data_IF_685244836572
#
_entry.id   IF_685244836572
#
_cell.length_a   1.000
_cell.length_b   1.000
_cell.length_c   1.000
_cell.angle_alpha   90.00
_cell.angle_beta   90.00
_cell.angle_gamma   90.00
#
_symmetry.space_group_name_H-M   'P 1'
#
loop_
_entity.id
_entity.type
_entity.pdbx_description
1 polymer ?
#
# COMPACT_ATOMS: atom_id res chain seq x y z
N UNK A 1 -5.80 -6.65 9.45
CA UNK A 1 -6.99 -7.17 8.38
C UNK A 1 -7.67 -8.33 8.79
N UNK A 2 -9.15 -8.71 8.48
CA UNK A 2 -9.91 -10.24 8.40
C UNK A 2 -9.99 -10.53 7.25
N UNK A 3 -9.76 -12.15 7.61
CA UNK A 3 -10.16 -12.90 6.42
C UNK A 3 -11.44 -13.20 7.05
N UNK A 4 -12.41 -13.47 6.18
CA UNK A 4 -13.85 -14.18 6.57
C UNK A 4 -13.83 -15.27 6.41
N UNK A 5 -12.91 -16.04 5.25
CA UNK A 5 -12.70 -17.11 4.90
C UNK A 5 -12.26 -18.07 5.98
N UNK A 6 -10.95 -17.85 6.21
CA UNK A 6 -10.28 -18.09 7.47
C UNK A 6 -10.53 -18.27 8.61
N UNK A 7 -11.23 -17.12 9.16
CA UNK A 7 -11.96 -16.81 10.26
C UNK A 7 -11.23 -15.94 11.33
N UNK A 8 -10.11 -15.13 10.72
CA UNK A 8 -8.81 -14.70 11.23
C UNK A 8 -8.98 -13.22 11.45
N UNK A 9 -8.49 -11.99 12.24
CA UNK A 9 -7.81 -11.14 12.42
C UNK A 9 -6.34 -11.35 12.30
N UNK A 10 -6.30 -10.56 11.71
CA UNK A 10 -4.50 -10.40 11.59
C UNK A 10 -3.93 -8.84 12.05
N UNK A 11 -3.47 -8.57 13.05
CA UNK A 11 -2.98 -7.21 13.73
C UNK A 11 -1.47 -7.30 13.44
N UNK A 12 -1.01 -5.90 13.20
CA UNK A 12 0.40 -6.19 12.41
C UNK A 12 0.47 -4.46 12.85
N UNK A 13 1.42 -3.78 13.53
CA UNK A 13 2.09 -2.21 13.46
C UNK A 13 2.36 -2.04 12.54
N UNK A 14 2.75 -0.73 12.15
CA UNK A 14 3.51 0.16 11.23
C UNK A 14 4.75 -0.55 10.26
N UNK A 15 5.21 -0.93 11.45
CA UNK A 15 6.75 -1.62 11.17
C UNK A 15 6.72 -3.24 12.41
N UNK A 16 6.89 -4.04 11.63
CA UNK A 16 6.46 -5.30 11.87
C UNK A 16 7.75 -6.32 11.88
N UNK A 17 7.94 -7.22 12.57
CA UNK A 17 8.72 -8.30 12.30
C UNK A 17 7.72 -9.60 13.08
N UNK A 18 6.40 -9.14 13.20
CA UNK A 18 5.42 -10.07 13.75
C UNK A 18 4.11 -9.65 13.22
N UNK A 19 3.44 -10.62 12.51
CA UNK A 19 1.97 -10.42 12.84
C UNK A 19 1.19 -11.20 13.64
N UNK A 20 0.52 -10.98 14.68
CA UNK A 20 -0.13 -11.52 15.39
C UNK A 20 -1.69 -11.95 14.95
N UNK A 21 -2.28 -13.31 14.85
CA UNK A 21 -3.44 -13.94 14.65
C UNK A 21 -4.08 -14.00 15.47
N UNK A 22 -5.30 -13.33 15.50
CA UNK A 22 -6.47 -13.89 16.66
C UNK A 22 -7.42 -14.73 15.77
N UNK A 23 -8.36 -15.65 16.45
CA UNK A 23 -9.98 -15.84 15.48
C UNK A 23 -10.91 -14.33 15.84
N UNK A 24 -12.44 -14.94 15.21
CA UNK A 24 -12.90 -13.92 15.10
C UNK A 24 -13.52 -13.43 16.44
N UNK A 25 -13.36 -14.17 17.83
CA UNK A 25 -14.12 -13.83 18.86
C UNK A 25 -12.57 -12.98 19.93
N UNK A 26 -11.47 -12.92 19.11
CA UNK A 26 -10.50 -12.38 19.50
C UNK A 26 -9.30 -12.89 20.58
N UNK A 27 -9.77 -14.32 20.48
CA UNK A 27 -8.49 -15.08 20.92
C UNK A 27 -7.25 -15.30 20.44
N UNK A 28 -5.98 -15.06 20.79
CA UNK A 28 -4.70 -15.02 20.66
C UNK A 28 -4.51 -16.16 20.50
N UNK A 29 -3.79 -16.97 18.78
CA UNK A 29 -3.34 -17.88 17.99
C UNK A 29 -2.21 -17.79 17.75
N UNK A 30 -1.31 -17.91 19.10
CA UNK A 30 0.47 -17.60 19.13
C UNK A 30 0.97 -18.68 17.92
N UNK A 31 0.41 -20.04 17.49
CA UNK A 31 0.83 -20.73 16.74
C UNK A 31 0.90 -20.63 14.95
N UNK A 32 -0.06 -19.64 15.10
CA UNK A 32 -0.04 -19.27 13.69
C UNK A 32 -0.34 -17.73 13.79
N UNK A 33 0.95 -17.05 14.27
CA UNK A 33 1.36 -15.88 14.20
C UNK A 33 2.24 -16.01 13.14
N UNK A 34 2.80 -14.74 12.15
CA UNK A 34 3.21 -14.44 10.85
C UNK A 34 4.63 -13.76 11.52
N UNK A 35 5.74 -14.47 10.85
CA UNK A 35 7.27 -14.06 11.20
C UNK A 35 7.71 -13.65 10.00
N UNK A 36 8.57 -12.12 10.51
CA UNK A 36 9.66 -11.84 9.46
C UNK A 36 10.88 -12.06 9.86
N UNK A 37 11.74 -12.33 8.29
CA UNK A 37 13.09 -12.21 9.37
C UNK A 37 13.91 -11.22 9.44
N UNK A 38 13.08 -9.70 8.79
CA UNK A 38 13.80 -8.76 8.63
C UNK A 38 12.62 -7.67 9.55
N UNK A 39 12.85 -6.59 9.54
CA UNK A 39 11.54 -5.50 9.69
C UNK A 39 11.09 -5.64 8.43
N UNK A 40 9.47 -4.65 8.63
CA UNK A 40 8.61 -4.91 7.18
C UNK A 40 7.52 -3.49 8.07
N UNK A 41 8.25 -2.35 6.54
CA UNK A 41 7.52 -1.40 7.23
C UNK A 41 6.15 -1.56 6.79
N UNK A 42 4.58 -1.06 6.83
CA UNK A 42 3.37 -1.02 6.61
C UNK A 42 3.24 -2.29 6.23
N UNK A 43 3.38 -3.54 6.53
CA UNK A 43 3.05 -5.22 5.80
C UNK A 43 1.81 -4.98 5.68
N UNK A 44 1.60 -5.56 4.16
CA UNK A 44 0.01 -5.89 3.72
C UNK A 44 0.39 -7.40 3.81
N UNK A 45 -0.74 -8.37 3.69
CA UNK A 45 -0.31 -9.52 3.87
C UNK A 45 -1.81 -10.55 3.25
N UNK A 46 -1.38 -11.59 2.90
CA UNK A 46 -2.76 -12.54 2.68
C UNK A 46 -2.31 -13.87 2.90
N UNK A 47 -3.07 -14.55 3.18
CA UNK A 47 -3.00 -16.37 3.63
C UNK A 47 -2.67 -16.18 2.07
N UNK A 48 -2.12 -17.68 2.02
CA UNK A 48 -2.44 -18.87 0.48
C UNK A 48 -3.73 -19.34 0.55
N UNK A 49 -4.45 -19.96 -0.27
CA UNK A 49 -5.02 -21.20 -0.06
C UNK A 49 -4.76 -22.84 0.49
N UNK A 50 -3.46 -22.25 -0.12
CA UNK A 50 -3.03 -23.60 0.81
C UNK A 50 -2.78 -23.36 2.55
N UNK A 51 -3.06 -22.42 3.32
CA UNK A 51 -2.82 -21.69 4.26
C UNK A 51 -1.52 -21.70 5.03
N UNK A 52 -0.33 -22.11 4.20
CA UNK A 52 1.11 -22.56 4.75
C UNK A 52 1.79 -20.90 3.91
N UNK A 53 1.68 -20.69 2.87
CA UNK A 53 1.95 -19.22 2.67
C UNK A 53 1.51 -18.36 2.80
N UNK A 54 2.35 -17.41 3.09
CA UNK A 54 2.22 -15.51 2.75
C UNK A 54 2.58 -14.71 2.17
N UNK A 55 1.65 -13.97 0.78
CA UNK A 55 1.97 -13.24 -0.11
C UNK A 55 1.92 -11.63 0.60
N UNK A 56 3.52 -10.81 0.57
CA UNK A 56 3.60 -9.55 1.57
C UNK A 56 3.44 -9.14 0.27
N UNK A 57 3.30 -7.40 0.63
CA UNK A 57 3.60 -6.50 -0.01
C UNK A 57 3.96 -5.56 1.15
N UNK A 58 5.20 -4.77 1.32
CA UNK A 58 5.76 -4.05 1.88
C UNK A 58 5.98 -2.88 1.42
N UNK A 59 5.95 -1.79 2.34
CA UNK A 59 6.92 -0.45 1.87
C UNK A 59 8.10 -0.43 2.31
N UNK A 60 8.88 -0.55 0.64
CA UNK A 60 10.65 -0.54 1.14
C UNK A 60 11.17 0.91 1.17
N UNK A 61 12.15 0.49 2.30
CA UNK A 61 12.64 1.85 2.73
C UNK A 61 14.19 1.88 2.20
N UNK A 62 14.79 3.01 1.40
CA UNK A 62 15.97 2.99 1.75
C UNK A 62 16.81 2.82 2.55
N UNK A 63 18.07 2.09 2.73
CA UNK A 63 18.87 2.07 4.04
C UNK A 63 19.52 3.20 4.72
N UNK A 64 18.77 3.78 5.49
CA UNK A 64 19.70 4.86 6.50
C UNK A 64 20.35 3.86 6.89
N UNK A 65 21.69 4.58 6.87
CA UNK A 65 22.85 3.75 7.47
C UNK A 65 22.88 4.19 8.79
N UNK A 66 22.19 4.79 9.51
CA UNK A 66 22.05 4.92 10.86
C UNK A 66 21.00 3.84 11.92
N UNK A 67 20.52 2.95 10.91
CA UNK A 67 19.94 1.59 11.78
C UNK A 67 20.71 0.44 12.04
N UNK A 68 20.64 0.39 13.28
CA UNK A 68 20.83 -0.89 13.64
C UNK A 68 20.21 -1.76 13.51
N UNK A 69 19.18 -1.97 12.64
CA UNK A 69 18.15 -3.26 12.25
C UNK A 69 17.94 -3.21 10.68
N UNK A 70 18.48 -4.72 10.48
CA UNK A 70 17.89 -4.77 9.33
C UNK A 70 16.68 -4.87 8.86
N UNK A 71 16.18 -3.77 7.78
CA UNK A 71 14.82 -3.56 7.09
C UNK A 71 15.06 -4.09 5.85
N UNK A 72 13.94 -4.51 5.75
CA UNK A 72 13.17 -5.61 4.54
C UNK A 72 13.28 -4.34 3.06
N UNK A 73 14.58 -4.39 2.18
CA UNK A 73 14.51 -3.68 0.69
C UNK A 73 13.50 -4.96 -0.13
N UNK A 74 12.79 -5.44 0.13
CA UNK A 74 11.73 -5.91 -1.17
C UNK A 74 10.21 -5.14 -0.85
N UNK A 75 9.87 -5.61 -1.98
CA UNK A 75 8.75 -5.03 -2.08
C UNK A 75 7.48 -5.86 -2.23
N UNK A 76 7.68 -7.00 -2.73
CA UNK A 76 6.78 -8.00 -3.12
C UNK A 76 7.59 -9.31 -2.33
N UNK A 77 6.66 -10.48 -1.95
CA UNK A 77 7.65 -11.56 -1.99
C UNK A 77 6.32 -12.24 -1.03
N UNK A 78 6.32 -13.78 -1.25
CA UNK A 78 5.82 -14.74 -0.75
C UNK A 78 6.76 -15.34 0.20
N UNK A 79 6.70 -15.73 1.47
CA UNK A 79 7.14 -16.71 2.40
C UNK A 79 6.12 -17.64 3.25
N UNK A 80 6.84 -18.79 3.97
CA UNK A 80 6.13 -19.80 4.87
C UNK A 80 5.92 -18.58 6.22
N UNK A 81 5.16 -19.13 6.99
CA UNK A 81 4.76 -18.32 8.62
C UNK A 81 5.84 -17.72 9.31
N UNK A 82 7.16 -18.84 9.43
CA UNK A 82 8.42 -18.67 9.86
C UNK A 82 9.19 -17.46 9.38
N UNK A 83 8.88 -17.29 8.26
CA UNK A 83 9.71 -15.97 7.75
C UNK A 83 10.98 -16.51 6.47
N UNK A 84 10.76 -17.90 5.84
CA UNK A 84 11.61 -17.98 5.21
C UNK A 84 10.62 -18.05 3.95
N UNK A 85 11.33 -17.17 2.86
CA UNK A 85 11.01 -16.62 1.63
C UNK A 85 11.02 -17.37 0.53
N UNK A 86 10.36 -17.73 -0.34
CA UNK A 86 10.13 -18.87 -1.30
C UNK A 86 10.52 -17.91 -2.53
N UNK A 87 10.15 -16.65 -3.12
CA UNK A 87 10.06 -15.32 -3.96
C UNK A 87 10.07 -14.37 -3.25
N UNK A 88 10.77 -13.56 -4.28
CA UNK A 88 10.83 -12.07 -4.00
C UNK A 88 11.06 -10.73 -5.19
N UNK A 89 10.49 -10.11 -4.76
CA UNK A 89 11.02 -8.68 -5.67
C UNK A 89 11.95 -8.12 -4.89
N UNK A 90 12.82 -7.50 -4.95
CA UNK A 90 13.57 -6.46 -4.64
C UNK A 90 13.05 -5.47 -4.47
N UNK A 91 13.30 -3.97 -3.88
CA UNK A 91 12.90 -2.37 -4.20
C UNK A 91 13.68 -1.92 -5.36
N UNK A 92 14.79 -2.42 -5.70
CA UNK A 92 15.61 -1.25 -6.26
C UNK A 92 15.54 -0.49 -7.00
N UNK A 93 13.90 -1.04 -7.63
CA UNK A 93 13.03 0.11 -8.62
C UNK A 93 11.86 0.84 -7.80
N UNK A 94 11.57 0.74 -7.02
CA UNK A 94 10.59 1.73 -6.02
C UNK A 94 11.12 2.18 -4.73
N UNK A 95 12.46 1.83 -4.12
CA UNK A 95 13.19 2.04 -3.36
C UNK A 95 12.55 3.69 -2.94
N UNK A 96 12.35 4.23 -2.11
CA UNK A 96 11.63 5.50 -1.27
C UNK A 96 12.86 5.96 -0.54
N UNK A 97 12.41 7.30 -0.42
CA UNK A 97 13.59 8.25 0.73
C UNK A 97 13.07 7.63 1.86
N UNK A 98 13.46 7.16 2.67
CA UNK A 98 13.31 7.03 3.75
C UNK A 98 11.85 8.33 4.77
N UNK A 99 11.31 8.60 4.28
CA UNK A 99 10.27 8.78 5.03
C UNK A 99 8.92 8.44 5.72
N UNK A 100 8.78 8.33 7.11
CA UNK A 100 7.38 7.73 7.51
C UNK A 100 6.07 8.15 6.84
N UNK A 101 6.16 9.19 6.35
CA UNK A 101 4.91 9.95 5.49
C UNK A 101 4.63 9.27 4.51
N UNK A 102 5.67 8.53 3.76
CA UNK A 102 5.39 7.58 2.85
C UNK A 102 4.21 6.30 3.12
N UNK A 103 3.64 6.17 2.02
CA UNK A 103 1.93 4.94 2.54
C UNK A 103 2.30 3.90 1.31
N UNK A 104 1.69 2.83 1.87
CA UNK A 104 1.40 1.83 0.95
C UNK A 104 0.12 1.59 0.98
N UNK A 105 -1.00 1.30 -0.08
CA UNK A 105 -2.02 0.91 -0.48
C UNK A 105 -1.93 -0.63 -1.11
N UNK A 106 -2.44 -0.99 -0.21
CA UNK A 106 -2.64 -2.76 -1.41
C UNK A 106 -3.69 -3.29 -1.20
N UNK A 107 -4.31 -4.11 -2.27
CA UNK A 107 -5.90 -4.76 -2.29
C UNK A 107 -5.46 -6.27 -3.07
N UNK A 108 -6.06 -7.02 -2.97
CA UNK A 108 -6.18 -8.40 -3.49
C UNK A 108 -7.24 -8.38 -4.45
N UNK A 109 -7.35 -8.65 -5.60
CA UNK A 109 -8.11 -8.68 -7.01
C UNK A 109 -8.18 -9.94 -7.39
N UNK A 110 -9.39 -10.39 -7.95
CA UNK A 110 -9.13 -11.78 -8.40
C UNK A 110 -7.66 -12.54 -9.03
N UNK A 111 -7.27 -11.96 -9.90
CA UNK A 111 -5.86 -12.49 -10.57
C UNK A 111 -4.68 -12.34 -10.08
N UNK A 112 -4.83 -11.14 -9.09
CA UNK A 112 -3.34 -10.28 -8.72
C UNK A 112 -3.88 -9.37 -7.76
N UNK A 113 -2.62 -9.23 -6.74
CA UNK A 113 -2.68 -8.02 -5.93
C UNK A 113 -2.24 -6.78 -5.90
N UNK A 114 -3.29 -5.70 -6.45
CA UNK A 114 -3.01 -4.44 -6.91
C UNK A 114 -1.99 -3.17 -5.68
N UNK A 115 -1.35 -2.35 -5.88
CA UNK A 115 -0.98 -1.79 -4.67
C UNK A 115 0.01 -0.62 -5.83
N UNK A 116 -0.20 0.53 -4.61
CA UNK A 116 0.20 1.56 -4.94
C UNK A 116 1.05 2.07 -3.71
N UNK A 117 2.35 2.63 -4.38
CA UNK A 117 3.42 3.21 -3.23
C UNK A 117 3.16 5.32 -3.47
N UNK A 118 3.12 5.61 -2.08
CA UNK A 118 3.32 7.06 -2.50
C UNK A 118 4.43 8.05 -1.57
N UNK A 119 4.69 8.95 -1.97
CA UNK A 119 5.56 10.22 -1.15
C UNK A 119 4.47 11.09 -0.72
N UNK A 120 5.13 11.19 0.56
CA UNK A 120 4.55 12.70 0.94
C UNK A 120 5.38 13.68 0.23
N UNK A 121 4.77 14.64 -0.50
CA UNK A 121 5.67 15.81 -1.70
C UNK A 121 6.57 16.48 -0.92
N UNK A 122 7.82 16.32 -0.71
CA UNK A 122 8.84 17.39 -0.67
C UNK A 122 9.53 17.28 -1.91
N UNK A 123 9.33 16.63 -2.93
CA UNK A 123 10.36 16.55 -3.90
C UNK A 123 9.90 15.96 -5.12
N UNK A 124 9.66 16.47 -6.64
CA UNK A 124 9.37 16.00 -7.86
C UNK A 124 9.27 14.73 -7.74
N UNK A 125 7.90 14.13 -7.45
CA UNK A 125 7.78 12.37 -7.29
C UNK A 125 8.03 12.08 -9.03
N UNK A 126 8.04 10.73 -9.40
CA UNK A 126 7.72 10.36 -10.70
C UNK A 126 6.46 10.17 -10.41
N UNK A 127 5.66 9.98 -12.06
CA UNK A 127 4.26 9.57 -11.87
C UNK A 127 3.75 8.47 -11.06
N UNK A 128 2.27 8.97 -9.89
CA UNK A 128 1.86 7.83 -9.45
C UNK A 128 1.66 6.68 -10.14
N UNK A 129 1.47 5.35 -9.75
CA UNK A 129 1.58 4.23 -10.50
C UNK A 129 0.77 3.20 -9.61
N UNK A 130 -0.31 2.18 -10.32
CA UNK A 130 -0.54 1.26 -9.37
C UNK A 130 0.04 -0.22 -10.25
N UNK A 131 0.68 -0.66 -9.58
CA UNK A 131 1.15 -2.17 -9.96
C UNK A 131 0.36 -3.23 -9.41
N UNK A 132 0.55 -4.42 -10.40
CA UNK A 132 0.26 -5.10 -10.14
C UNK A 132 1.03 -6.47 -9.79
N UNK A 133 1.21 -7.20 -8.70
CA UNK A 133 1.86 -8.39 -8.14
C UNK A 133 1.10 -9.67 -8.25
N UNK A 134 2.19 -10.42 -9.41
CA UNK A 134 1.31 -12.21 -9.47
C UNK A 134 2.15 -12.68 -9.10
N UNK A 135 1.83 -13.41 -7.35
CA UNK A 135 2.41 -14.05 -6.26
C UNK A 135 2.88 -15.19 -7.37
N UNK A 136 2.86 -16.11 -8.09
CA UNK A 136 2.49 -16.95 -8.88
C UNK A 136 3.59 -17.19 -9.99
N UNK A 137 3.86 -16.01 -10.57
CA UNK A 137 4.78 -15.71 -11.34
C UNK A 137 5.80 -15.06 -11.03
N UNK A 138 5.76 -14.45 -9.69
CA UNK A 138 6.89 -13.48 -8.88
C UNK A 138 6.92 -12.35 -10.38
N UNK A 139 5.91 -11.58 -10.75
CA UNK A 139 6.01 -10.62 -11.52
C UNK A 139 5.39 -9.18 -10.88
N UNK A 140 6.06 -8.35 -11.15
CA UNK A 140 5.29 -7.04 -10.70
C UNK A 140 5.24 -5.84 -12.43
N UNK A 141 3.83 -5.63 -12.70
CA UNK A 141 3.46 -4.86 -13.77
C UNK A 141 2.94 -3.74 -13.52
N UNK A 142 3.14 -3.13 -14.63
CA UNK A 142 2.03 -1.49 -14.01
C UNK A 142 1.03 -1.76 -14.88
N UNK A 143 0.45 -1.13 -13.90
CA UNK A 143 -1.33 -1.22 -14.78
C UNK A 143 -1.98 0.01 -14.87
N UNK A 144 -1.79 0.85 -14.29
CA UNK A 144 -2.41 2.25 -14.03
C UNK A 144 -1.59 3.32 -13.52
N UNK A 145 -1.08 4.70 -14.50
CA UNK A 145 -0.53 5.33 -14.23
C UNK A 145 -1.39 6.78 -14.02
N UNK A 146 -0.98 7.68 -13.51
CA UNK A 146 -1.32 9.13 -13.42
C UNK A 146 -0.58 9.92 -13.24
N UNK A 147 -0.66 10.52 -14.86
CA UNK A 147 0.48 11.77 -14.68
C UNK A 147 0.02 13.17 -14.55
N UNK A 148 0.85 14.04 -13.65
CA UNK A 148 0.50 14.98 -12.85
C UNK A 148 0.92 15.87 -13.61
N UNK A 149 0.63 16.94 -14.67
CA UNK A 149 1.06 18.28 -15.49
C UNK A 149 0.85 19.21 -13.82
N UNK A 150 1.86 19.33 -13.38
CA UNK A 150 2.57 19.86 -11.93
C UNK A 150 3.03 21.37 -12.49
N UNK A 151 2.01 22.17 -11.96
CA UNK A 151 1.76 23.60 -12.17
C UNK A 151 2.78 24.14 -11.50
N UNK A 152 3.66 25.01 -11.70
CA UNK A 152 4.91 25.82 -11.47
C UNK A 152 5.31 25.90 -9.95
N UNK A 153 3.83 26.11 -9.53
CA UNK A 153 3.63 26.43 -7.71
C UNK A 153 2.95 25.16 -6.83
N UNK A 154 2.78 24.01 -7.44
CA UNK A 154 2.14 22.63 -6.79
C UNK A 154 2.68 21.64 -7.26
N UNK A 155 2.72 20.42 -6.49
CA UNK A 155 2.86 19.40 -6.54
C UNK A 155 1.66 18.70 -6.35
N UNK A 156 1.62 17.25 -6.72
CA UNK A 156 0.61 16.26 -6.65
C UNK A 156 1.16 15.31 -5.86
N UNK A 157 0.38 14.52 -4.86
CA UNK A 157 1.11 13.12 -4.54
C UNK A 157 -0.77 12.09 -5.15
N UNK A 158 -0.81 11.48 -4.62
CA UNK A 158 -2.01 10.44 -5.62
C UNK A 158 -1.97 8.95 -5.07
N UNK A 159 -2.73 8.87 -3.93
CA UNK A 159 -3.61 7.37 -3.64
C UNK A 159 -4.15 6.63 -4.24
N UNK A 160 -3.35 5.55 -5.11
CA UNK A 160 -4.87 5.00 -6.50
C UNK A 160 -4.94 3.56 -5.84
N UNK A 161 -6.17 3.53 -5.47
CA UNK A 161 -6.88 2.15 -5.56
C UNK A 161 -7.59 1.52 -6.43
N UNK A 162 -7.56 0.27 -6.43
CA UNK A 162 -8.37 -0.48 -7.58
C UNK A 162 -9.66 -1.19 -7.31
N UNK A 163 -10.62 -1.13 -7.65
CA UNK A 163 -12.00 -2.09 -7.76
C UNK A 163 -12.17 -2.75 -8.66
N UNK A 164 -13.18 -3.80 -9.12
CA UNK A 164 -13.52 -5.17 -9.92
C UNK A 164 -13.83 -3.57 -11.59
N UNK A 165 -14.52 -2.67 -11.33
CA UNK A 165 -14.67 -1.86 -12.16
C UNK A 165 -14.22 -0.42 -12.46
N UNK A 166 -13.32 -0.06 -11.56
CA UNK A 166 -13.32 1.49 -12.06
C UNK A 166 -11.48 1.45 -10.82
N UNK A 167 -10.65 2.15 -11.48
CA UNK A 167 -9.14 2.56 -10.69
C UNK A 167 -10.39 4.34 -9.87
N UNK A 168 -9.49 4.12 -8.77
CA UNK A 168 -9.66 4.97 -8.10
C UNK A 168 -8.54 6.41 -7.76
N UNK A 169 -8.76 7.38 -7.57
CA UNK A 169 -7.73 8.15 -6.85
C UNK A 169 -7.72 9.29 -6.09
N UNK A 170 -7.39 9.46 -4.96
CA UNK A 170 -7.35 10.22 -3.87
C UNK A 170 -6.10 11.26 -4.82
N UNK A 171 -6.33 12.41 -5.03
CA UNK A 171 -5.24 13.09 -5.55
C UNK A 171 -4.92 14.25 -3.95
N UNK A 172 -3.83 14.90 -3.83
CA UNK A 172 -3.95 16.51 -3.13
C UNK A 172 -2.70 16.92 -3.15
N UNK A 173 -3.26 18.14 -3.41
CA UNK A 173 -2.40 19.02 -3.96
C UNK A 173 -1.31 20.30 -2.53
N UNK A 174 0.10 19.80 -3.18
CA UNK A 174 0.79 20.73 -2.14
C UNK A 174 1.69 21.60 -3.18
N UNK A 175 1.31 22.91 -2.07
CA UNK A 175 2.65 24.31 -2.71
C UNK A 175 3.64 23.57 -2.98
N UNK A 176 4.53 24.59 -3.79
CA UNK A 176 6.14 24.06 -3.86
C UNK A 176 6.95 24.63 -2.52
N UNK A 177 6.17 25.69 -1.89
CA UNK A 177 6.69 26.69 -0.89
C UNK A 177 6.44 26.82 0.33
N UNK A 178 5.84 25.15 1.05
CA UNK A 178 5.83 24.80 2.25
C UNK A 178 7.05 24.53 2.81
N UNK A 179 7.28 25.89 3.54
CA UNK A 179 8.08 26.16 4.41
C UNK A 179 7.69 25.25 5.42
N UNK A 180 8.12 24.65 6.70
CA UNK A 180 8.00 23.94 7.31
C UNK A 180 6.97 23.39 8.52
N UNK A 181 6.39 24.23 8.61
CA UNK A 181 4.92 24.41 9.35
C UNK A 181 3.48 23.97 9.28
N UNK A 182 3.56 22.84 7.80
CA UNK A 182 2.39 22.57 7.43
C UNK A 182 1.41 21.65 8.45
N UNK A 183 1.92 21.31 9.57
CA UNK A 183 0.65 20.66 10.65
C UNK A 183 -0.83 21.15 10.98
N UNK A 184 -1.15 22.62 10.62
CA UNK A 184 -2.26 22.73 10.47
C UNK A 184 -3.00 23.34 9.10
N UNK A 185 -2.60 23.14 7.86
CA UNK A 185 -2.75 23.79 6.52
C UNK A 185 -3.90 22.73 6.10
N UNK A 186 -4.92 22.66 5.64
CA UNK A 186 -6.35 21.78 5.10
C UNK A 186 -6.11 21.58 3.63
N UNK A 187 -5.07 20.71 3.35
CA UNK A 187 -4.67 20.74 1.57
C UNK A 187 -5.93 20.38 0.63
N UNK A 188 -5.99 20.86 -0.44
CA UNK A 188 -7.03 20.76 -1.30
C UNK A 188 -7.07 19.55 -2.00
N UNK A 189 -7.89 18.61 -1.61
CA UNK A 189 -7.69 17.09 -2.06
C UNK A 189 -9.30 17.20 -2.81
N UNK A 190 -8.95 16.02 -3.43
CA UNK A 190 -10.72 15.86 -4.91
C UNK A 190 -10.01 14.38 -5.11
N UNK A 191 -11.45 13.62 -5.18
CA UNK A 191 -11.32 12.18 -5.87
C UNK A 191 -11.24 11.76 -7.29
N UNK A 192 -10.98 11.05 -8.11
CA UNK A 192 -10.91 10.47 -8.97
C UNK A 192 -11.71 9.52 -9.70
N UNK A 193 -12.90 8.98 -9.96
CA UNK A 193 -12.87 7.44 -10.58
C UNK A 193 -12.55 7.79 -12.01
N UNK A 194 -11.88 6.54 -12.60
CA UNK A 194 -11.73 5.91 -14.27
C UNK A 194 -12.31 4.76 -14.10
N UNK A 195 -13.52 4.56 -14.75
CA UNK A 195 -14.10 3.25 -15.44
C UNK A 195 -13.14 2.53 -16.06
N UNK A 196 -13.01 0.97 -16.17
CA UNK A 196 -12.22 0.14 -16.58
C UNK A 196 -12.90 -0.10 -17.97
N UNK A 197 -13.91 0.32 -17.97
CA UNK A 197 -14.72 -0.34 -19.31
C UNK A 197 -14.66 0.52 -20.51
N UNK A 198 -14.71 1.62 -20.24
CA UNK A 198 -14.48 3.18 -21.04
C UNK A 198 -13.54 4.07 -20.92
N UNK A 199 -12.70 3.97 -20.12
CA UNK A 199 -11.53 4.99 -19.60
C UNK A 199 -12.22 6.49 -19.27
N UNK A 200 -14.00 6.59 -18.64
CA UNK A 200 -14.44 7.62 -18.65
C UNK A 200 -14.23 7.78 -17.24
N UNK A 201 -13.74 9.41 -17.24
CA UNK A 201 -13.06 9.66 -16.13
C UNK A 201 -14.17 11.09 -15.72
N UNK A 202 -14.04 10.43 -13.84
CA UNK A 202 -15.54 11.52 -13.06
C UNK A 202 -14.51 11.80 -11.95
N UNK A 203 -14.51 12.85 -12.07
CA UNK A 203 -14.57 13.92 -10.35
C UNK A 203 -15.47 13.91 -9.49
N UNK A 204 -15.39 13.10 -8.26
CA UNK A 204 -16.36 12.84 -6.92
C UNK A 204 -15.97 13.82 -6.08
N UNK A 205 -17.21 14.56 -5.96
CA UNK A 205 -17.03 15.66 -4.65
C UNK A 205 -17.58 15.38 -3.79
N UNK A 206 -18.35 14.27 -3.63
CA UNK A 206 -18.75 13.86 -2.14
C UNK A 206 -19.30 12.58 -2.14
N UNK A 207 -19.07 11.26 -1.34
CA UNK A 207 -19.73 10.40 -0.60
C UNK A 207 -20.99 10.39 0.07
N UNK A 208 -22.25 9.81 -0.11
CA UNK A 208 -22.90 9.69 0.83
C UNK A 208 -23.02 8.19 0.90
N UNK A 209 -23.45 7.58 2.15
CA UNK A 209 -23.86 6.74 2.59
C UNK A 209 -25.43 6.67 3.10
N UNK A 210 -26.11 6.25 2.46
CA UNK A 210 -27.35 6.32 3.46
C UNK A 210 -27.72 5.29 4.41
N UNK A 211 -26.70 4.33 4.68
CA UNK A 211 -27.30 3.36 5.63
C UNK A 211 -26.07 4.19 6.82
N UNK A 212 -25.06 4.39 6.60
CA UNK A 212 -23.94 5.05 7.87
C UNK A 212 -24.44 6.37 8.41
N UNK A 213 -25.54 6.84 7.78
CA UNK A 213 -26.36 8.82 7.63
C UNK A 213 -24.89 9.39 7.44
N UNK A 214 -23.82 9.28 6.80
CA UNK A 214 -22.89 9.88 6.52
C UNK A 214 -23.00 10.95 5.00
N UNK A 215 -22.70 12.08 5.28
CA UNK A 215 -22.94 13.17 4.00
C UNK A 215 -21.97 14.24 3.94
#
# INVERSE_FOLDING_TARGET
MIDEKQKRIYLGPGRANKILTYDLKGNYLSDEAIHFKEIVHKPCIWMDHDKKHVTVVGLPFSENENSNFEISNNVCWVQNREGDIVHRISANHYGLIGDYSNGLVACRNVDAISFSIFEAPMLPSPPDTLYHYDAVKNIITPRFTIDHVASENQSACTVLYETSRSYWAQVTLYPNDLSSSVSSVRLPAFNVCVSKKDGNVRRIDRFTDPLLGLS
#
